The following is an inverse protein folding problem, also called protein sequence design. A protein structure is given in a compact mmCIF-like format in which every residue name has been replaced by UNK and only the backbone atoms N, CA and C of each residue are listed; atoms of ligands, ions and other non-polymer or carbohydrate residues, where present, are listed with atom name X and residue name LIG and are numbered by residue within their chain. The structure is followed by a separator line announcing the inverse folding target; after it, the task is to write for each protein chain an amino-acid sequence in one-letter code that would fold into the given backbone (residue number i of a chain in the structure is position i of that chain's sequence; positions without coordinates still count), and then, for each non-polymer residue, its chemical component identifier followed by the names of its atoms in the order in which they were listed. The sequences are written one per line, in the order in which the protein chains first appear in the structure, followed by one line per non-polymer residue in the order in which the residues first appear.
data_IF_689669150759
#
_entry.id   IF_689669150759
#
_cell.length_a   1.000
_cell.length_b   1.000
_cell.length_c   1.000
_cell.angle_alpha   90.00
_cell.angle_beta   90.00
_cell.angle_gamma   90.00
#
_symmetry.space_group_name_H-M   'P 1'
#
loop_
_entity.id
_entity.type
_entity.pdbx_description
1 polymer ?
#
# COMPACT_ATOMS: atom_id res chain seq x y z
N UNK A 1 -25.96 -9.30 19.92
CA UNK A 1 -25.90 -8.47 18.65
C UNK A 1 -25.20 -6.47 19.38
N UNK A 2 -24.65 -6.37 19.22
CA UNK A 2 -23.66 -5.29 19.08
C UNK A 2 -25.05 -4.17 18.10
N UNK A 3 -25.33 -3.23 19.04
CA UNK A 3 -26.65 -2.32 18.34
C UNK A 3 -25.83 -1.28 18.01
N UNK A 4 -25.53 -1.46 16.45
CA UNK A 4 -25.12 -0.26 15.86
C UNK A 4 -26.26 0.65 15.50
N UNK A 5 -25.36 1.85 15.45
CA UNK A 5 -26.06 3.48 14.98
C UNK A 5 -26.14 3.12 13.78
N UNK A 6 -27.45 3.74 12.92
CA UNK A 6 -26.90 3.96 11.65
C UNK A 6 -27.32 5.44 11.21
N UNK A 7 -26.66 6.03 10.89
CA UNK A 7 -26.79 7.12 10.36
C UNK A 7 -26.85 7.91 8.96
N UNK A 8 -27.99 8.00 8.31
CA UNK A 8 -28.38 8.84 7.05
C UNK A 8 -28.50 9.93 6.63
N UNK A 9 -27.19 10.98 5.94
CA UNK A 9 -27.44 11.76 5.12
C UNK A 9 -28.05 13.04 6.32
N UNK A 10 -26.84 12.96 8.08
CA UNK A 10 -26.98 13.40 8.95
C UNK A 10 -27.20 15.36 8.78
N UNK A 11 -26.49 15.98 7.73
CA UNK A 11 -26.22 17.42 7.41
C UNK A 11 -27.60 17.94 6.28
N UNK A 12 -28.83 16.93 6.38
CA UNK A 12 -29.75 17.28 5.32
C UNK A 12 -29.67 16.79 4.02
N UNK A 13 -30.06 17.25 3.28
CA UNK A 13 -30.69 17.24 1.66
C UNK A 13 -29.37 17.00 1.07
N UNK A 14 -28.78 16.34 0.37
CA UNK A 14 -27.46 16.18 -0.41
C UNK A 14 -27.82 16.15 -1.81
N UNK A 15 -28.45 17.34 -2.70
CA UNK A 15 -28.91 17.01 -3.76
C UNK A 15 -27.77 18.04 -5.22
N UNK A 16 -26.87 18.62 -4.68
CA UNK A 16 -25.63 19.29 -5.54
C UNK A 16 -24.24 18.57 -4.72
N UNK A 17 -23.65 18.08 -5.82
CA UNK A 17 -22.37 17.14 -5.36
C UNK A 17 -21.28 16.94 -6.59
N UNK A 18 -19.95 16.52 -5.87
CA UNK A 18 -19.17 16.55 -7.59
C UNK A 18 -18.45 17.78 -7.60
N UNK A 19 -17.60 18.31 -8.63
CA UNK A 19 -16.50 19.29 -8.93
C UNK A 19 -17.58 20.68 -8.70
N UNK A 20 -18.68 20.19 -8.85
CA UNK A 20 -19.68 21.79 -8.44
C UNK A 20 -19.83 22.08 -6.98
N UNK A 21 -19.70 21.32 -5.90
CA UNK A 21 -19.57 21.64 -4.80
C UNK A 21 -18.18 21.38 -4.08
N UNK A 22 -17.55 20.89 -4.60
CA UNK A 22 -15.82 20.56 -3.99
C UNK A 22 -15.01 20.71 -4.97
N UNK A 23 -13.87 21.71 -4.77
CA UNK A 23 -12.56 21.21 -5.48
C UNK A 23 -11.79 20.30 -4.99
N UNK A 24 -11.76 18.93 -5.98
CA UNK A 24 -11.06 17.62 -6.24
C UNK A 24 -9.40 17.94 -6.72
N UNK A 25 -8.70 17.09 -5.49
CA UNK A 25 -6.90 17.13 -6.41
C UNK A 25 -6.61 16.15 -5.94
N UNK A 26 -5.75 15.51 -7.00
CA UNK A 26 -5.21 14.32 -6.88
C UNK A 26 -4.33 14.12 -5.99
N UNK A 27 -4.15 12.86 -5.08
CA UNK A 27 -3.48 12.43 -3.74
C UNK A 27 -4.30 12.98 -2.85
N UNK A 28 -5.49 13.40 -2.60
CA UNK A 28 -6.12 14.16 -1.18
C UNK A 28 -6.96 13.34 -0.42
N UNK A 29 -6.28 11.31 -1.01
CA UNK A 29 -7.16 10.23 -0.16
C UNK A 29 -6.00 9.74 0.08
N UNK A 30 -5.00 9.56 0.39
CA UNK A 30 -3.68 8.68 0.42
C UNK A 30 -4.30 7.56 1.54
N UNK A 31 -5.01 8.00 3.42
CA UNK A 31 -5.00 7.17 3.78
C UNK A 31 -6.19 6.14 3.25
N UNK A 32 -7.41 6.65 2.90
CA UNK A 32 -8.69 6.17 2.36
C UNK A 32 -7.55 5.06 0.95
N UNK A 33 -6.88 5.21 0.03
CA UNK A 33 -6.43 4.20 -0.89
C UNK A 33 -5.86 3.73 0.06
N UNK A 34 -5.51 3.50 1.58
CA UNK A 34 -4.60 2.05 1.87
C UNK A 34 -5.10 1.60 2.88
N UNK A 35 -4.84 2.32 4.13
CA UNK A 35 -5.07 1.13 4.94
C UNK A 35 -6.38 1.64 6.04
N UNK A 36 -7.16 2.82 5.75
CA UNK A 36 -8.15 3.46 6.55
C UNK A 36 -7.45 4.04 7.73
N UNK A 37 -6.45 4.18 7.79
CA UNK A 37 -5.54 4.96 8.98
C UNK A 37 -5.01 3.90 10.71
N UNK A 38 -5.64 2.16 9.97
CA UNK A 38 -4.84 1.22 10.63
C UNK A 38 -3.12 1.11 10.80
N UNK A 39 -2.73 1.37 9.48
CA UNK A 39 -0.90 1.27 9.26
C UNK A 39 -0.31 2.61 8.62
N UNK A 40 0.61 2.68 9.26
CA UNK A 40 1.68 3.58 9.16
C UNK A 40 1.72 4.03 7.18
N UNK A 41 1.67 5.51 7.02
CA UNK A 41 1.75 6.16 5.56
C UNK A 41 2.67 6.83 5.82
N UNK A 42 3.64 6.72 4.26
CA UNK A 42 4.92 7.39 4.22
C UNK A 42 4.64 8.81 3.65
N UNK A 43 3.74 8.85 3.37
CA UNK A 43 2.99 10.44 2.62
C UNK A 43 2.89 10.48 1.03
N UNK A 44 3.43 9.44 0.78
CA UNK A 44 3.58 9.51 -1.11
C UNK A 44 2.28 9.26 -1.55
N UNK A 45 1.43 9.73 -2.43
CA UNK A 45 0.28 9.62 -3.14
C UNK A 45 0.51 8.67 -4.64
N UNK A 46 -0.31 7.98 -4.74
CA UNK A 46 -0.20 7.17 -5.43
C UNK A 46 -0.68 7.41 -7.04
N UNK A 47 -1.91 7.72 -7.39
CA UNK A 47 -2.28 8.07 -8.53
C UNK A 47 -1.71 9.50 -9.58
N UNK A 48 -1.78 9.17 -10.93
CA UNK A 48 -0.68 10.27 -11.82
C UNK A 48 0.97 9.49 -11.66
N UNK A 49 1.10 8.97 -11.08
CA UNK A 49 2.35 8.52 -11.24
C UNK A 49 2.95 7.25 -12.14
N UNK A 50 4.22 7.45 -13.05
CA UNK A 50 4.58 6.09 -13.37
C UNK A 50 5.13 5.25 -12.46
N UNK A 51 5.29 3.75 -12.88
CA UNK A 51 5.95 2.49 -11.99
C UNK A 51 7.94 3.47 -11.47
N UNK A 52 8.14 3.87 -12.30
CA UNK A 52 9.60 4.83 -11.64
C UNK A 52 9.44 4.98 -10.15
N UNK A 53 8.40 6.10 -9.73
CA UNK A 53 7.73 6.86 -8.76
C UNK A 53 7.87 5.53 -7.80
N UNK A 54 8.77 5.31 -6.55
CA UNK A 54 9.07 4.60 -5.36
C UNK A 54 7.48 4.87 -4.20
N UNK A 55 7.21 5.91 -4.42
CA UNK A 55 5.69 6.37 -3.66
C UNK A 55 4.89 5.15 -4.12
N UNK A 56 4.99 5.20 -5.47
CA UNK A 56 3.80 4.03 -5.62
C UNK A 56 4.29 2.51 -5.80
N UNK A 57 5.10 2.34 -6.69
CA UNK A 57 5.74 1.05 -7.15
C UNK A 57 6.40 0.23 -5.69
N UNK A 58 7.26 1.04 -4.35
CA UNK A 58 7.39 0.51 -3.64
C UNK A 58 6.24 0.70 -2.37
N UNK A 59 5.19 1.40 -2.44
CA UNK A 59 4.23 1.13 -1.42
C UNK A 59 3.25 -0.44 -2.08
N UNK A 60 3.23 -0.35 -3.12
CA UNK A 60 2.53 -2.03 -3.87
C UNK A 60 3.70 -2.85 -3.59
N UNK A 61 4.90 -3.20 -3.17
CA UNK A 61 5.69 -4.13 -2.71
C UNK A 61 5.75 -4.19 -1.66
N UNK A 62 5.85 -3.21 -0.94
CA UNK A 62 5.62 -3.67 0.73
C UNK A 62 4.23 -4.09 1.22
N UNK A 63 3.00 -3.95 0.30
CA UNK A 63 2.02 -4.60 0.37
C UNK A 63 2.15 -6.17 -0.11
N UNK A 64 2.70 -6.18 -1.33
CA UNK A 64 3.08 -7.90 -1.91
C UNK A 64 3.88 -8.48 -0.19
N UNK A 65 4.79 -7.86 -0.01
CA UNK A 65 5.34 -8.58 0.98
C UNK A 65 4.84 -9.10 2.24
N UNK A 66 4.36 -8.01 2.83
CA UNK A 66 3.47 -8.04 3.80
C UNK A 66 2.80 -9.17 4.09
N UNK A 67 1.66 -9.32 2.87
CA UNK A 67 1.00 -10.06 2.14
C UNK A 67 1.60 -11.74 2.28
N UNK A 68 2.53 -11.77 1.56
CA UNK A 68 3.76 -12.68 1.48
C UNK A 68 3.86 -13.33 2.83
N UNK A 69 4.18 -12.63 3.49
CA UNK A 69 4.43 -13.02 5.14
C UNK A 69 3.30 -13.56 5.62
N UNK A 70 2.05 -12.96 5.68
CA UNK A 70 1.23 -13.56 6.49
C UNK A 70 0.58 -14.68 5.64
N UNK A 71 0.39 -14.49 4.55
CA UNK A 71 0.48 -16.09 3.88
C UNK A 71 0.91 -17.23 4.02
N UNK A 72 2.25 -16.76 4.31
CA UNK A 72 3.14 -18.19 4.35
C UNK A 72 3.81 -18.28 5.84
N UNK A 73 2.75 -17.51 7.00
CA UNK A 73 2.73 -17.94 8.23
C UNK A 73 3.97 -17.41 8.93
N UNK A 74 4.80 -16.48 8.64
CA UNK A 74 5.96 -15.59 9.35
C UNK A 74 5.30 -14.90 10.63
N UNK A 75 4.31 -14.41 9.66
CA UNK A 75 3.43 -13.38 11.26
C UNK A 75 1.92 -13.62 10.97
N UNK A 76 1.28 -13.26 11.91
CA UNK A 76 -0.71 -13.11 11.94
C UNK A 76 -0.75 -11.65 11.61
N UNK A 77 0.02 -10.84 11.82
CA UNK A 77 -0.16 -9.60 10.70
C UNK A 77 1.30 -8.83 10.90
N UNK A 78 1.79 -8.31 10.06
CA UNK A 78 2.86 -7.30 10.03
C UNK A 78 2.54 -5.96 9.02
N UNK A 79 3.77 -4.78 9.11
CA UNK A 79 4.31 -3.69 8.67
C UNK A 79 5.40 -4.06 7.84
N UNK A 80 5.01 -3.49 6.65
CA UNK A 80 6.83 -3.45 5.80
C UNK A 80 6.99 -2.30 5.72
N UNK A 81 8.18 -1.50 6.01
CA UNK A 81 8.69 -0.19 5.39
C UNK A 81 10.19 -0.83 4.76
N UNK A 82 9.59 1.09 3.40
CA UNK A 82 11.19 0.55 2.72
C UNK A 82 11.11 2.23 2.44
N UNK A 83 12.10 2.53 2.56
CA UNK A 83 13.04 3.98 2.02
C UNK A 83 13.94 3.91 1.33
N UNK A 84 13.86 5.10 0.43
CA UNK A 84 14.67 5.12 -0.99
C UNK A 84 15.50 6.38 -0.41
N UNK A 85 16.64 7.21 -0.56
CA UNK A 85 17.41 8.00 -1.07
C UNK A 85 17.00 8.72 -2.86
N UNK A 86 17.05 9.47 -3.12
CA UNK A 86 16.69 10.26 -4.39
C UNK A 86 18.15 10.09 -5.11
N UNK A 87 18.01 9.30 -6.41
CA UNK A 87 19.26 8.84 -7.23
C UNK A 87 19.32 7.49 -6.81
N UNK A 88 19.27 6.99 -5.53
CA UNK A 88 20.04 5.81 -5.43
C UNK A 88 19.03 4.52 -5.24
N UNK A 89 19.47 3.37 -6.39
CA UNK A 89 18.48 2.45 -6.61
C UNK A 89 18.14 1.29 -5.32
N UNK A 90 18.94 0.89 -4.70
CA UNK A 90 18.81 0.46 -3.19
C UNK A 90 17.86 0.84 -2.36
N UNK A 91 17.44 0.80 -1.47
CA UNK A 91 16.47 0.69 -0.22
C UNK A 91 17.76 1.43 0.67
N UNK A 92 17.38 2.43 1.28
CA UNK A 92 18.38 3.10 2.30
C UNK A 92 18.14 2.24 3.52
N UNK A 93 16.53 1.71 3.87
CA UNK A 93 15.79 1.13 4.89
C UNK A 93 14.84 -0.04 4.28
N UNK A 94 14.90 -1.23 5.17
CA UNK A 94 13.74 -1.96 4.90
C UNK A 94 13.91 -2.59 6.43
N UNK A 95 12.52 -2.55 7.01
CA UNK A 95 12.42 -2.83 7.90
C UNK A 95 10.85 -3.78 8.02
N UNK A 96 10.69 -4.87 9.39
CA UNK A 96 10.00 -5.50 9.55
C UNK A 96 9.12 -5.40 10.79
N UNK A 97 8.14 -5.15 11.03
CA UNK A 97 7.55 -5.46 12.00
C UNK A 97 6.35 -6.22 12.15
N UNK A 98 6.58 -6.96 13.13
CA UNK A 98 4.98 -7.87 12.78
C UNK A 98 4.53 -8.03 14.58
N UNK A 99 4.76 -7.07 15.65
CA UNK A 99 4.12 -6.75 16.60
C UNK A 99 3.84 -7.50 17.01
N UNK A 100 5.36 -8.89 18.02
CA UNK A 100 4.54 -9.64 18.67
C UNK A 100 4.15 -11.23 18.38
N UNK A 101 3.96 -11.16 16.48
CA UNK A 101 3.12 -11.88 16.12
C UNK A 101 4.16 -13.07 15.41
N UNK A 102 4.94 -13.14 15.30
CA UNK A 102 6.04 -14.14 14.44
C UNK A 102 7.20 -14.61 15.70
N UNK A 103 7.26 -15.89 15.32
CA UNK A 103 8.49 -16.80 15.98
C UNK A 103 9.94 -16.18 15.54
N UNK A 104 10.36 -15.50 14.38
CA UNK A 104 11.40 -14.96 14.23
C UNK A 104 11.72 -13.81 14.63
N UNK A 105 13.03 -13.45 14.31
CA UNK A 105 13.51 -12.42 15.12
C UNK A 105 13.50 -11.27 13.59
N UNK A 106 13.46 -10.12 14.44
CA UNK A 106 13.21 -9.37 12.84
C UNK A 106 13.68 -8.97 11.74
N UNK A 107 15.71 -9.19 12.09
CA UNK A 107 16.70 -9.23 11.50
C UNK A 107 16.77 -10.29 10.46
N UNK A 108 16.16 -11.30 10.86
CA UNK A 108 15.85 -12.99 10.03
C UNK A 108 14.89 -12.53 8.98
N UNK A 109 13.54 -11.70 9.51
CA UNK A 109 12.42 -11.60 8.43
C UNK A 109 13.05 -10.79 7.46
N UNK A 110 13.81 -9.27 7.86
CA UNK A 110 14.64 -8.30 7.00
C UNK A 110 15.83 -9.35 5.79
N UNK A 111 16.28 -10.09 6.42
CA UNK A 111 17.22 -11.11 5.38
C UNK A 111 15.82 -11.81 4.54
N UNK A 112 15.14 -12.39 4.53
CA UNK A 112 14.55 -13.49 4.21
C UNK A 112 13.55 -12.06 3.07
N UNK A 113 13.03 -10.87 3.07
CA UNK A 113 13.07 -9.87 2.35
C UNK A 113 14.11 -9.95 1.28
N UNK A 114 15.28 -9.19 1.72
CA UNK A 114 16.53 -8.93 0.94
C UNK A 114 17.09 -10.12 -0.04
N UNK A 115 16.72 -11.60 0.55
CA UNK A 115 16.86 -12.50 -0.28
C UNK A 115 16.30 -12.60 -1.34
N UNK A 116 15.06 -12.80 -0.98
CA UNK A 116 13.77 -13.01 -2.22
C UNK A 116 13.14 -11.89 -3.45
N UNK A 117 13.58 -11.08 -2.27
CA UNK A 117 12.97 -10.10 -3.40
C UNK A 117 13.98 -8.73 -3.84
N UNK A 118 13.85 -8.09 -5.46
CA UNK A 118 14.96 -7.17 -5.81
C UNK A 118 13.94 -5.60 -5.67
N UNK A 119 14.76 -5.01 -4.76
CA UNK A 119 13.85 -4.04 -3.95
C UNK A 119 14.20 -2.88 -4.72
N UNK A 120 14.70 -3.06 -5.87
CA UNK A 120 15.35 -2.06 -7.05
C UNK A 120 13.62 -1.22 -7.53
N UNK A 121 13.77 -0.07 -7.85
CA UNK A 121 12.82 0.59 -9.04
C UNK A 121 12.49 -0.70 -10.14
N UNK A 122 13.52 -0.93 -10.51
CA UNK A 122 13.37 -1.78 -11.99
C UNK A 122 12.80 -3.29 -11.19
N UNK A 123 13.88 -3.85 -10.19
CA UNK A 123 13.07 -4.86 -9.97
C UNK A 123 12.15 -5.03 -9.49
N UNK A 124 10.97 -4.24 -8.27
CA UNK A 124 9.73 -4.08 -8.44
C UNK A 124 9.19 -3.88 -9.74
N UNK A 125 8.99 -3.10 -10.67
CA UNK A 125 8.90 -2.99 -11.96
C UNK A 125 8.45 -4.44 -12.22
N UNK A 126 9.19 -5.36 -12.81
CA UNK A 126 9.80 -6.44 -13.29
C UNK A 126 8.73 -7.41 -12.30
N UNK A 127 9.41 -7.54 -11.22
CA UNK A 127 8.14 -8.84 -10.10
C UNK A 127 7.21 -8.88 -10.21
N UNK A 128 6.04 -7.29 -10.36
CA UNK A 128 4.91 -6.71 -10.03
C UNK A 128 4.35 -6.37 -11.49
N UNK A 129 5.27 -7.25 -12.71
CA UNK A 129 4.79 -6.51 -13.88
C UNK A 129 4.41 -5.22 -14.52
N UNK A 130 4.70 -4.56 -13.60
CA UNK A 130 3.59 -2.79 -13.49
C UNK A 130 3.47 -1.89 -14.71
N UNK A 131 4.32 -2.35 -15.84
CA UNK A 131 4.45 -1.68 -17.28
C UNK A 131 2.99 -2.41 -17.90
N UNK A 132 2.29 -3.34 -17.53
CA UNK A 132 0.75 -3.74 -18.04
C UNK A 132 -0.25 -3.90 -16.90
N UNK A 133 0.08 -2.75 -16.41
CA UNK A 133 -1.37 -2.53 -14.99
C UNK A 133 -1.84 -1.81 -15.05
N UNK A 134 -3.42 -1.92 -15.59
CA UNK A 134 -4.54 -0.70 -15.74
C UNK A 134 -4.52 -0.16 -14.39
N UNK A 135 -4.12 0.84 -14.30
CA UNK A 135 -4.02 2.08 -12.77
C UNK A 135 -5.49 2.53 -12.39
N UNK A 136 -6.06 2.76 -14.04
CA UNK A 136 -7.83 3.50 -13.35
C UNK A 136 -8.29 2.47 -12.63
N UNK A 137 -8.14 1.37 -12.68
CA UNK A 137 -8.99 0.55 -11.69
C UNK A 137 -8.27 0.21 -10.41
N UNK A 138 -7.76 1.22 -10.11
CA UNK A 138 -6.83 1.19 -8.46
C UNK A 138 -7.34 2.73 -8.17
N UNK A 139 -8.23 3.67 -9.22
CA UNK A 139 -7.90 5.13 -8.37
C UNK A 139 -9.16 5.70 -7.20
N UNK A 140 -10.35 4.37 -7.02
CA UNK A 140 -11.13 4.51 -6.13
C UNK A 140 -11.85 2.98 -5.70
N UNK A 141 -12.03 2.67 -3.76
CA UNK A 141 -12.23 1.97 -3.66
C UNK A 141 -10.77 1.02 -3.00
N UNK A 142 -9.87 2.35 -2.86
CA UNK A 142 -8.56 1.53 -2.36
C UNK A 142 -7.59 0.85 -3.52
N UNK A 143 -6.48 0.95 -3.38
CA UNK A 143 -5.08 0.26 -4.27
C UNK A 143 -4.67 -1.57 -3.47
N UNK A 144 -5.58 -1.31 -2.50
CA UNK A 144 -4.99 -3.00 -1.83
C UNK A 144 -6.59 -3.95 -1.86
N UNK A 145 -6.28 -5.04 -1.41
CA UNK A 145 -7.41 -6.28 -1.73
C UNK A 145 -8.00 -6.20 -2.77
N UNK A 146 -7.55 -6.17 -3.80
CA UNK A 146 -8.30 -6.43 -5.22
C UNK A 146 -7.18 -7.34 -5.82
N UNK A 147 -7.88 -8.92 -5.99
CA UNK A 147 -7.40 -9.90 -5.75
C UNK A 147 -6.94 -10.09 -7.67
N UNK A 148 -7.34 -9.09 -8.45
CA UNK A 148 -6.56 -9.14 -9.97
C UNK A 148 -5.40 -8.35 -10.00
N UNK A 149 -4.63 -7.46 -9.04
CA UNK A 149 -3.58 -7.11 -8.79
C UNK A 149 -2.51 -7.50 -8.82
N UNK A 150 -1.78 -7.59 -9.24
CA UNK A 150 0.22 -8.20 -8.98
C UNK A 150 0.53 -8.22 -7.65
N UNK A 151 0.01 -7.26 -6.91
CA UNK A 151 0.82 -6.64 -5.64
C UNK A 151 -0.05 -7.98 -4.64
N UNK A 152 -1.43 -7.90 -5.17
CA UNK A 152 -1.73 -9.00 -4.53
C UNK A 152 -2.47 -10.42 -4.69
N UNK A 153 -0.81 -11.01 -5.71
CA UNK A 153 -1.04 -12.48 -5.78
C UNK A 153 -0.06 -13.18 -4.89
#
# INVERSE_FOLDING_TARGET
MTSGFWLTQQTGRFVLGGSYADAGVTGRKIVADTYGGFSHHGGGAFSGKDPSKVDRSAAYMARKIAKDFVREGYAKRCEVQLAYAIGVAEPVGVYVNTFGTSDYALEQLVGVVRERYDLTPQGIIKELNLLDVDYTKTTCLGHFTKPYLPWEQ
#
